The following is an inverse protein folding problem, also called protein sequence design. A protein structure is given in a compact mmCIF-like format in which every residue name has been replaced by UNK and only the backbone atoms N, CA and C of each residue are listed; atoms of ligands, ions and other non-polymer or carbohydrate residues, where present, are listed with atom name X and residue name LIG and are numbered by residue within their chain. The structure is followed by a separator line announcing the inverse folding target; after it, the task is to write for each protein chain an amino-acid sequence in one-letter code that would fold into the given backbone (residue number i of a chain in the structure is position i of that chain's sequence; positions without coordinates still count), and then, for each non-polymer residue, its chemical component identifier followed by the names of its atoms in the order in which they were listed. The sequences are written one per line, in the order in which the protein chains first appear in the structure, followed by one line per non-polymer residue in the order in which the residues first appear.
data_IF_692726010042
#
_entry.id   IF_692726010042
#
_cell.length_a   1.000
_cell.length_b   1.000
_cell.length_c   1.000
_cell.angle_alpha   90.00
_cell.angle_beta   90.00
_cell.angle_gamma   90.00
#
_symmetry.space_group_name_H-M   'P 1'
#
loop_
_entity.id
_entity.type
_entity.pdbx_description
1 polymer ?
#
# COMPACT_ATOMS: atom_id res chain seq x y z
N UNK A 1 13.16 0.52 -33.78
CA UNK A 1 14.63 1.29 -33.16
C UNK A 1 14.49 2.31 -32.35
N UNK A 2 13.05 2.44 -32.21
CA UNK A 2 12.95 3.69 -31.09
C UNK A 2 12.61 2.96 -29.44
N UNK A 3 11.62 2.09 -29.57
CA UNK A 3 11.86 1.50 -27.97
C UNK A 3 13.21 1.08 -27.61
N UNK A 4 14.29 0.89 -28.60
CA UNK A 4 15.30 0.19 -27.84
C UNK A 4 16.36 1.54 -27.25
N UNK A 5 15.75 2.58 -28.02
CA UNK A 5 16.45 4.02 -27.68
C UNK A 5 16.09 4.89 -26.08
N UNK A 6 14.75 4.27 -26.37
CA UNK A 6 13.62 4.60 -25.04
C UNK A 6 14.59 3.90 -23.82
N UNK A 7 14.78 2.73 -24.33
CA UNK A 7 15.03 1.98 -23.03
C UNK A 7 16.67 2.31 -22.66
N UNK A 8 17.47 2.64 -23.48
CA UNK A 8 19.07 2.99 -22.95
C UNK A 8 18.58 4.53 -22.23
N UNK A 9 17.56 5.91 -22.44
CA UNK A 9 17.38 6.67 -21.72
C UNK A 9 16.84 6.50 -20.48
N UNK A 10 16.34 5.83 -20.29
CA UNK A 10 15.76 4.70 -18.88
C UNK A 10 16.95 4.18 -17.99
N UNK A 11 18.13 3.13 -18.96
CA UNK A 11 19.03 2.95 -18.06
C UNK A 11 20.36 4.09 -17.31
N UNK A 12 20.09 4.69 -18.53
CA UNK A 12 21.10 6.20 -18.42
C UNK A 12 20.36 7.12 -16.49
N UNK A 13 19.08 6.89 -16.45
CA UNK A 13 18.97 7.75 -15.53
C UNK A 13 19.09 6.56 -14.06
N UNK A 14 18.75 5.67 -14.34
CA UNK A 14 19.22 4.64 -12.95
C UNK A 14 20.83 5.06 -12.92
N UNK A 15 21.49 5.34 -13.98
CA UNK A 15 22.98 5.32 -13.72
C UNK A 15 23.49 6.61 -13.06
N UNK A 16 22.57 7.24 -13.69
CA UNK A 16 22.72 8.99 -12.62
C UNK A 16 21.74 9.07 -11.34
N UNK A 17 21.37 8.02 -10.49
CA UNK A 17 21.32 8.16 -9.15
C UNK A 17 22.43 7.79 -8.39
N UNK A 18 22.20 8.71 -7.07
CA UNK A 18 23.20 8.76 -5.96
C UNK A 18 23.10 6.92 -5.34
N UNK A 19 24.37 6.87 -5.03
CA UNK A 19 23.84 5.50 -3.90
C UNK A 19 22.85 5.29 -2.76
N UNK A 20 22.53 6.63 -1.97
CA UNK A 20 21.68 7.09 -1.14
C UNK A 20 19.55 6.66 -1.96
N UNK A 21 19.79 7.29 -3.26
CA UNK A 21 18.35 6.90 -4.30
C UNK A 21 18.65 5.95 -4.42
N UNK A 22 19.27 4.86 -5.10
CA UNK A 22 19.91 3.29 -5.33
C UNK A 22 18.92 2.74 -3.77
N UNK A 23 19.64 2.46 -2.70
CA UNK A 23 19.23 2.26 -1.66
C UNK A 23 17.79 2.30 -1.59
N UNK A 24 17.39 3.87 -1.39
CA UNK A 24 15.52 4.02 -1.00
C UNK A 24 15.06 3.29 -2.26
N UNK A 25 15.45 3.35 -3.56
CA UNK A 25 14.28 2.73 -4.80
C UNK A 25 14.35 1.47 -4.41
N UNK A 26 15.07 0.42 -4.22
CA UNK A 26 15.27 -0.94 -3.50
C UNK A 26 14.49 -1.14 -2.37
N UNK A 27 14.57 0.05 -1.51
CA UNK A 27 13.54 -1.01 -0.43
C UNK A 27 12.15 -0.08 -0.73
N UNK A 28 11.82 0.73 -1.58
CA UNK A 28 10.71 0.78 -2.40
C UNK A 28 9.95 -0.24 -3.30
N UNK A 29 10.53 -0.52 -4.25
CA UNK A 29 10.33 -1.65 -5.28
C UNK A 29 10.11 -3.17 -3.95
N UNK A 30 11.13 -3.13 -3.05
CA UNK A 30 10.64 -4.41 -2.21
C UNK A 30 9.88 -4.77 -1.76
N UNK A 31 8.54 -3.63 -1.71
CA UNK A 31 7.21 -3.97 -1.20
C UNK A 31 6.62 -5.18 -1.89
N UNK A 32 6.63 -4.80 -3.42
CA UNK A 32 6.44 -6.14 -4.14
C UNK A 32 6.99 -7.64 -3.86
N UNK A 33 8.11 -7.98 -2.89
CA UNK A 33 8.59 -9.39 -2.54
C UNK A 33 7.71 -9.84 -1.07
N UNK A 34 7.86 -10.63 -1.48
CA UNK A 34 7.20 -11.49 -0.23
C UNK A 34 7.27 -10.70 1.62
N UNK A 35 6.75 -10.50 2.13
CA UNK A 35 6.79 -9.98 3.56
C UNK A 35 8.27 -9.51 4.28
N UNK A 36 8.36 -11.09 4.41
CA UNK A 36 9.82 -11.50 4.89
C UNK A 36 11.25 -10.83 4.70
N UNK A 37 11.30 -11.17 2.92
CA UNK A 37 12.41 -10.29 2.32
C UNK A 37 12.07 -9.17 2.63
N UNK A 38 11.01 -8.50 2.47
CA UNK A 38 10.68 -6.94 2.81
C UNK A 38 11.44 -6.65 3.40
N UNK A 39 10.96 -6.95 5.10
CA UNK A 39 11.77 -7.12 6.35
C UNK A 39 13.22 -7.13 6.89
N UNK A 40 13.58 -8.18 6.57
CA UNK A 40 15.12 -8.56 5.70
C UNK A 40 15.48 -6.77 5.21
N UNK A 41 15.23 -6.49 3.82
CA UNK A 41 16.08 -5.60 3.09
C UNK A 41 15.42 -4.48 4.03
N UNK A 42 14.54 -4.18 4.94
CA UNK A 42 14.03 -3.15 5.73
C UNK A 42 15.03 -2.92 6.68
N UNK A 43 15.40 -4.09 7.58
CA UNK A 43 16.26 -4.39 8.55
C UNK A 43 17.64 -3.98 7.77
N UNK A 44 18.56 -4.39 6.99
CA UNK A 44 19.84 -4.46 6.33
C UNK A 44 19.94 -2.19 5.89
N UNK A 45 18.50 -2.20 5.59
CA UNK A 45 18.69 -0.56 5.24
C UNK A 45 18.94 0.26 6.57
N UNK A 46 18.40 0.18 7.65
CA UNK A 46 18.44 0.74 8.94
C UNK A 46 19.67 0.95 9.34
N UNK A 47 20.72 -0.81 9.38
CA UNK A 47 21.90 -0.64 9.82
C UNK A 47 22.80 0.08 8.70
N UNK A 48 22.10 0.25 7.05
CA UNK A 48 23.25 0.88 6.61
C UNK A 48 23.20 2.63 6.78
N UNK A 49 22.33 2.86 7.36
CA UNK A 49 21.95 4.31 8.08
C UNK A 49 22.70 4.21 9.35
N UNK A 50 23.00 3.73 10.14
CA UNK A 50 24.05 3.95 11.07
C UNK A 50 25.52 3.67 10.89
N UNK A 51 26.06 2.71 9.87
CA UNK A 51 27.17 2.79 9.16
C UNK A 51 27.66 4.25 8.55
N UNK A 52 26.64 4.41 7.72
CA UNK A 52 26.49 5.81 6.85
C UNK A 52 26.33 7.26 7.84
N UNK A 53 25.96 7.00 9.02
CA UNK A 53 26.36 8.21 9.73
C UNK A 53 24.96 9.28 9.70
N UNK A 54 24.18 8.52 8.37
CA UNK A 54 22.67 9.38 7.88
C UNK A 54 21.79 9.24 9.76
N UNK A 55 21.92 8.47 10.41
CA UNK A 55 20.62 7.86 11.33
C UNK A 55 20.91 9.48 12.30
N UNK A 56 22.03 9.79 12.60
CA UNK A 56 22.36 10.80 13.38
C UNK A 56 21.49 12.37 12.84
N UNK A 57 21.85 12.81 12.07
CA UNK A 57 21.35 13.92 11.14
C UNK A 57 19.47 13.38 11.25
N UNK A 58 18.57 12.23 10.98
CA UNK A 58 17.62 11.84 10.57
C UNK A 58 16.98 11.79 12.39
N UNK A 59 17.67 11.70 12.88
CA UNK A 59 17.48 11.67 14.79
C UNK A 59 17.21 13.34 14.99
N UNK A 60 17.98 14.13 14.57
CA UNK A 60 18.02 15.64 14.94
C UNK A 60 17.12 15.93 14.03
N UNK A 61 16.33 15.77 13.23
CA UNK A 61 15.11 16.51 12.20
C UNK A 61 14.24 15.66 13.01
N UNK A 62 14.19 14.33 13.76
CA UNK A 62 12.67 13.79 14.46
C UNK A 62 12.46 14.90 15.62
N UNK A 63 13.76 15.55 16.61
CA UNK A 63 13.63 16.33 17.23
C UNK A 63 13.17 17.80 16.96
N UNK A 64 13.09 17.93 15.68
CA UNK A 64 12.20 19.34 15.43
C UNK A 64 10.88 18.88 15.08
N UNK A 65 10.26 17.59 15.46
CA UNK A 65 8.80 17.48 15.39
C UNK A 65 8.54 16.75 16.85
N UNK A 66 7.79 17.58 17.74
CA UNK A 66 7.95 17.33 19.15
C UNK A 66 6.55 16.18 19.34
N UNK A 67 5.46 16.30 18.06
CA UNK A 67 4.58 16.17 18.24
C UNK A 67 4.70 14.32 18.04
N UNK A 68 5.36 14.27 17.03
CA UNK A 68 5.92 12.72 16.62
C UNK A 68 6.62 12.15 18.08
N UNK A 69 7.40 12.87 18.55
CA UNK A 69 8.18 12.73 19.73
C UNK A 69 7.53 11.99 20.82
N UNK A 70 6.19 13.05 21.04
CA UNK A 70 5.06 13.00 22.35
C UNK A 70 4.15 12.08 21.91
N UNK A 71 4.16 11.19 20.23
CA UNK A 71 3.32 10.20 19.85
C UNK A 71 4.07 8.79 20.48
N UNK A 72 5.30 8.86 19.88
CA UNK A 72 6.46 7.54 19.97
C UNK A 72 6.41 7.19 21.27
N UNK A 73 6.57 8.40 22.30
CA UNK A 73 6.31 8.23 23.47
C UNK A 73 5.65 7.83 24.49
N UNK A 74 4.93 7.97 24.09
CA UNK A 74 2.88 7.75 24.59
C UNK A 74 2.62 6.12 24.53
N UNK A 75 3.49 5.99 22.81
CA UNK A 75 2.74 4.52 22.55
C UNK A 75 3.67 3.52 23.02
N UNK A 76 4.53 4.00 23.61
CA UNK A 76 6.02 3.17 24.22
C UNK A 76 5.46 3.16 25.76
N UNK A 77 5.80 3.97 26.46
CA UNK A 77 4.85 4.11 27.71
C UNK A 77 3.39 3.55 27.93
N UNK A 78 2.64 3.62 27.60
CA UNK A 78 1.05 2.90 28.01
C UNK A 78 1.16 1.31 27.16
N UNK A 79 2.16 1.13 26.57
CA UNK A 79 2.30 0.01 26.05
C UNK A 79 2.88 -0.88 27.12
N UNK A 80 3.99 -0.30 27.10
CA UNK A 80 4.82 -1.10 28.95
C UNK A 80 3.79 -0.67 30.07
N UNK A 81 3.28 0.09 29.99
CA UNK A 81 2.15 -0.28 31.82
C UNK A 81 0.89 -0.75 30.86
N UNK A 82 0.33 -0.94 30.30
CA UNK A 82 -0.47 -2.30 30.20
C UNK A 82 -0.14 -3.76 29.62
N UNK A 83 1.65 -3.82 29.65
CA UNK A 83 1.99 -5.25 29.44
C UNK A 83 1.85 -5.92 28.08
N UNK A 84 1.60 -4.72 27.49
CA UNK A 84 0.88 -4.68 25.77
C UNK A 84 2.59 -4.94 24.99
N UNK A 85 3.14 -6.54 24.93
CA UNK A 85 4.60 -6.55 24.12
C UNK A 85 4.17 -6.44 22.56
N UNK A 86 3.00 -6.50 21.72
CA UNK A 86 2.76 -6.17 20.58
C UNK A 86 2.53 -5.01 20.27
N UNK A 87 1.99 -4.19 21.25
CA UNK A 87 2.40 -2.06 20.96
C UNK A 87 3.85 -2.26 21.48
N UNK A 88 4.39 -2.63 22.07
CA UNK A 88 5.47 -2.09 22.12
C UNK A 88 6.33 -2.73 20.48
N UNK A 89 6.35 -4.04 19.89
CA UNK A 89 6.75 -4.14 18.94
C UNK A 89 6.13 -3.50 17.61
N UNK A 90 5.47 -2.77 17.95
CA UNK A 90 4.21 -1.66 16.65
C UNK A 90 5.44 -0.36 17.06
N UNK A 91 5.35 0.27 18.27
CA UNK A 91 6.09 0.94 18.59
C UNK A 91 7.35 1.42 17.77
N UNK A 92 8.05 0.31 17.76
CA UNK A 92 9.07 0.12 17.36
C UNK A 92 9.36 0.09 15.88
N UNK A 93 8.21 -0.53 14.94
CA UNK A 93 7.95 -0.57 13.55
C UNK A 93 7.20 1.01 13.60
N UNK A 94 6.52 1.77 13.90
CA UNK A 94 6.43 3.13 13.70
C UNK A 94 7.43 4.23 13.99
N UNK A 95 8.62 3.72 14.72
CA UNK A 95 9.71 4.91 14.78
C UNK A 95 9.95 4.26 13.77
N UNK A 96 10.77 2.62 13.61
CA UNK A 96 11.33 2.68 12.04
C UNK A 96 11.12 3.27 10.67
N UNK A 97 9.61 2.85 10.46
CA UNK A 97 9.15 3.76 9.39
C UNK A 97 9.27 5.23 9.31
N UNK A 98 9.25 6.06 10.77
CA UNK A 98 9.42 7.36 10.74
C UNK A 98 11.02 7.78 10.61
N UNK A 99 11.91 6.90 11.02
CA UNK A 99 13.42 7.31 10.37
C UNK A 99 13.58 7.20 8.66
N UNK A 100 12.84 5.97 8.03
CA UNK A 100 12.49 5.89 6.53
C UNK A 100 11.84 6.96 6.18
N UNK A 101 11.11 7.22 6.45
CA UNK A 101 10.16 8.75 6.07
C UNK A 101 10.99 9.97 6.07
N UNK A 102 11.81 10.12 7.45
CA UNK A 102 12.71 11.40 7.50
C UNK A 102 13.59 11.17 6.42
N UNK A 103 14.68 9.91 6.36
CA UNK A 103 15.19 10.11 4.95
C UNK A 103 14.94 10.13 4.01
N UNK A 104 13.79 9.59 3.46
CA UNK A 104 13.44 9.67 2.39
C UNK A 104 12.96 11.44 1.74
N UNK A 105 12.13 11.92 2.57
CA UNK A 105 12.19 13.18 2.21
C UNK A 105 13.21 14.07 2.46
N UNK A 106 14.38 14.02 2.77
CA UNK A 106 15.60 14.49 2.85
C UNK A 106 16.24 14.18 1.44
N UNK A 107 15.56 12.93 0.33
CA UNK A 107 16.87 12.99 -0.49
C UNK A 107 15.48 12.95 -1.79
N UNK A 108 14.26 13.18 -1.54
CA UNK A 108 13.60 13.13 -2.48
C UNK A 108 13.51 14.25 -3.56
N UNK A 109 13.70 14.57 -4.69
CA UNK A 109 13.87 14.91 -5.84
C UNK A 109 12.39 15.00 -6.72
N UNK A 110 12.10 15.85 -7.32
CA UNK A 110 11.15 15.83 -8.31
C UNK A 110 11.17 14.64 -9.31
N UNK A 111 12.16 15.07 -9.69
CA UNK A 111 12.72 13.74 -10.93
C UNK A 111 13.09 12.17 -10.25
N UNK A 112 13.30 12.53 -8.90
CA UNK A 112 13.61 10.62 -8.35
C UNK A 112 12.10 10.30 -7.78
N UNK A 113 11.69 11.12 -7.75
CA UNK A 113 9.88 10.73 -7.25
C UNK A 113 9.13 10.61 -8.45
N UNK A 114 8.90 10.81 -9.72
CA UNK A 114 8.78 10.70 -10.84
C UNK A 114 9.01 9.15 -11.24
N UNK A 115 10.21 9.13 -11.02
CA UNK A 115 11.17 7.60 -11.52
C UNK A 115 10.37 6.30 -10.26
N UNK A 116 10.49 6.90 -8.93
CA UNK A 116 10.05 5.77 -7.68
C UNK A 116 8.33 5.61 -8.62
N UNK A 117 7.12 6.22 -9.16
CA UNK A 117 6.26 6.67 -9.21
C UNK A 117 6.02 5.30 -10.77
N UNK A 118 6.98 5.53 -11.78
CA UNK A 118 7.29 5.10 -12.86
C UNK A 118 7.78 3.11 -12.76
N UNK A 119 8.30 2.98 -11.58
CA UNK A 119 8.82 1.63 -10.91
C UNK A 119 7.91 0.98 -10.67
N UNK A 120 7.26 1.50 -9.64
CA UNK A 120 6.35 1.23 -8.57
C UNK A 120 5.20 0.54 -9.65
N UNK A 121 4.59 1.68 -10.66
CA UNK A 121 3.58 1.06 -11.90
C UNK A 121 4.30 0.22 -12.74
N UNK A 122 5.07 0.06 -13.04
CA UNK A 122 5.83 -1.14 -13.43
C UNK A 122 5.99 -2.61 -12.43
N UNK A 123 6.49 -2.89 -11.36
CA UNK A 123 6.36 -3.84 -10.56
C UNK A 123 4.96 -4.03 -10.21
N UNK A 124 3.93 -2.91 -9.92
CA UNK A 124 2.65 -3.53 -10.13
C UNK A 124 1.53 -4.02 -11.09
N UNK A 125 2.40 -4.11 -12.55
CA UNK A 125 1.67 -4.65 -13.48
C UNK A 125 2.42 -5.90 -13.79
N UNK A 126 3.45 -6.51 -13.34
CA UNK A 126 4.12 -7.93 -13.19
C UNK A 126 2.92 -8.30 -11.75
N UNK A 127 2.62 -7.94 -10.86
CA UNK A 127 1.70 -8.50 -9.96
C UNK A 127 0.43 -8.56 -10.41
N UNK A 128 0.14 -7.57 -11.20
CA UNK A 128 -1.06 -8.08 -11.74
C UNK A 128 -1.44 -9.36 -12.63
N UNK A 129 -0.15 -9.05 -13.42
CA UNK A 129 0.45 -10.31 -14.04
C UNK A 129 0.06 -12.00 -13.33
N UNK A 130 0.69 -12.18 -12.32
CA UNK A 130 0.89 -13.07 -10.84
C UNK A 130 -0.21 -13.11 -10.92
N UNK A 131 -1.46 -12.06 -10.28
CA UNK A 131 -2.43 -12.11 -9.80
C UNK A 131 -3.54 -13.21 -10.92
N UNK A 132 -3.16 -12.75 -12.42
CA UNK A 132 -4.08 -13.59 -13.10
C UNK A 132 -3.87 -15.38 -12.93
N UNK A 133 -2.24 -15.05 -13.14
CA UNK A 133 -1.96 -16.46 -12.61
C UNK A 133 -2.35 -17.45 -11.76
N UNK A 134 -2.71 -16.61 -10.90
CA UNK A 134 -2.97 -17.35 -9.41
C UNK A 134 -4.12 -17.28 -9.32
N UNK A 135 -5.31 -16.37 -10.12
CA UNK A 135 -6.60 -16.53 -10.14
C UNK A 135 -7.21 -17.84 -10.60
N UNK A 136 -6.10 -17.78 -12.27
CA UNK A 136 -6.52 -19.12 -13.41
C UNK A 136 -5.69 -20.04 -12.63
N UNK A 137 -5.47 -20.76 -12.00
CA UNK A 137 -4.69 -21.32 -10.83
C UNK A 137 -3.78 -22.32 -12.06
N UNK A 138 -2.76 -21.48 -12.57
CA UNK A 138 -1.72 -21.60 -13.50
C UNK A 138 -0.97 -21.55 -12.52
N UNK A 139 -0.45 -21.21 -11.24
CA UNK A 139 0.18 -21.25 -10.24
C UNK A 139 -0.12 -21.21 -8.88
N UNK A 140 0.21 -22.13 -8.18
CA UNK A 140 0.46 -22.39 -6.92
C UNK A 140 0.09 -20.61 -6.02
N UNK A 141 -0.91 -20.31 -5.22
CA UNK A 141 -0.80 -19.26 -4.24
C UNK A 141 0.71 -19.19 -3.48
N UNK A 142 1.88 -17.96 -3.46
CA UNK A 142 2.91 -18.02 -2.25
C UNK A 142 2.78 -18.41 -1.32
N UNK A 143 2.55 -19.82 -0.85
CA UNK A 143 2.28 -20.21 0.59
C UNK A 143 3.28 -19.62 1.47
N UNK A 144 2.23 -18.93 2.32
CA UNK A 144 2.64 -18.11 3.64
C UNK A 144 2.78 -19.34 4.92
N UNK A 145 2.38 -20.71 4.52
CA UNK A 145 1.84 -21.58 5.36
C UNK A 145 3.37 -21.88 6.51
N UNK A 146 4.31 -21.54 6.46
CA UNK A 146 5.17 -21.06 7.61
C UNK A 146 4.76 -20.11 8.24
N UNK A 147 4.12 -19.49 8.61
CA UNK A 147 3.75 -18.08 9.35
C UNK A 147 2.25 -18.88 9.87
N UNK A 148 1.10 -19.50 9.45
CA UNK A 148 -0.15 -19.78 9.47
C UNK A 148 -0.16 -21.17 8.86
N UNK A 149 -0.75 -22.20 8.89
CA UNK A 149 -0.91 -22.95 8.31
C UNK A 149 -2.61 -23.52 8.21
N UNK A 150 -3.22 -22.09 8.65
CA UNK A 150 -4.11 -21.98 8.53
C UNK A 150 -5.03 -20.80 7.46
N UNK A 151 -3.84 -19.89 7.31
CA UNK A 151 -4.24 -18.79 6.44
C UNK A 151 -4.61 -19.43 5.18
N UNK A 152 -4.06 -20.61 4.71
CA UNK A 152 -4.70 -20.96 3.01
C UNK A 152 -6.29 -21.14 2.89
N UNK A 153 -7.58 -21.31 3.96
CA UNK A 153 -8.39 -21.57 3.94
C UNK A 153 -9.41 -20.57 4.02
N UNK A 154 -8.69 -19.27 4.36
CA UNK A 154 -9.85 -18.29 4.24
C UNK A 154 -9.97 -17.36 2.85
N UNK A 155 -8.75 -17.63 1.85
CA UNK A 155 -8.41 -16.81 0.91
C UNK A 155 -8.47 -17.44 -0.16
N UNK A 156 -9.29 -18.64 -0.50
CA UNK A 156 -8.75 -19.58 -1.47
C UNK A 156 -8.91 -19.59 -3.31
N UNK A 157 -9.98 -17.89 -2.91
CA UNK A 157 -10.56 -17.95 -4.10
C UNK A 157 -10.00 -16.48 -4.90
N UNK A 158 -8.87 -16.05 -3.90
CA UNK A 158 -8.76 -14.77 -3.99
C UNK A 158 -7.32 -14.68 -4.12
N UNK A 159 -6.83 -13.50 -5.12
CA UNK A 159 -5.71 -13.18 -5.57
C UNK A 159 -5.14 -12.87 -4.17
N UNK A 160 -3.60 -13.14 -4.14
CA UNK A 160 -2.64 -12.23 -2.80
C UNK A 160 -1.22 -11.87 -3.05
N UNK A 161 -0.95 -12.75 -4.61
CA UNK A 161 0.46 -12.07 -5.01
C UNK A 161 1.99 -12.63 -3.83
N UNK A 162 2.63 -12.26 -3.99
CA UNK A 162 3.23 -11.56 -2.81
C UNK A 162 2.96 -11.14 -1.41
N UNK A 163 1.43 -10.49 -1.38
CA UNK A 163 1.17 -9.66 -0.04
C UNK A 163 0.39 -10.21 0.51
N UNK A 164 0.82 -11.38 1.55
CA UNK A 164 0.28 -11.61 3.07
C UNK A 164 -1.38 -11.69 2.76
N UNK A 165 -1.93 -10.90 2.22
CA UNK A 165 -3.70 -11.00 2.30
C UNK A 165 -4.07 -10.23 0.93
N UNK A 166 -5.03 -10.93 0.40
CA UNK A 166 -5.75 -10.01 -0.71
C UNK A 166 -6.44 -8.53 -0.35
N UNK A 167 -6.37 -8.48 0.89
CA UNK A 167 -7.17 -6.91 1.05
C UNK A 167 -6.03 -6.07 1.03
N UNK A 168 -4.43 -6.26 1.29
CA UNK A 168 -3.10 -5.41 1.14
C UNK A 168 -3.14 -5.15 -0.33
N UNK A 169 -3.07 -6.08 -1.43
CA UNK A 169 -2.53 -6.49 -2.40
C UNK A 169 -3.87 -5.54 -3.24
N UNK A 170 -5.11 -5.78 -2.78
CA UNK A 170 -6.03 -4.69 -3.27
C UNK A 170 -5.70 -2.91 -2.64
N UNK A 171 -5.54 -3.02 -1.66
CA UNK A 171 -4.62 -1.25 -1.01
C UNK A 171 -3.95 -1.24 -2.47
N UNK A 172 -2.73 -1.72 -2.73
CA UNK A 172 -1.90 -1.42 -3.51
C UNK A 172 -2.11 -0.71 -5.07
N UNK A 173 -3.59 -1.85 -5.72
CA UNK A 173 -3.92 -2.15 -6.95
C UNK A 173 -4.19 -0.59 -6.44
N UNK A 174 -5.19 -0.12 -5.62
CA UNK A 174 -6.00 1.05 -5.80
C UNK A 174 -4.51 2.79 -6.02
N UNK A 175 -3.51 2.38 -5.19
CA UNK A 175 -2.49 3.52 -5.49
C UNK A 175 -2.06 3.34 -6.29
N UNK A 176 -2.02 2.31 -7.23
CA UNK A 176 -1.41 2.38 -8.74
C UNK A 176 -1.96 2.65 -9.61
N UNK A 177 -3.61 2.31 -9.57
CA UNK A 177 -4.29 2.88 -10.65
C UNK A 177 -4.36 4.45 -10.48
N UNK A 178 -4.41 5.15 -9.49
CA UNK A 178 -3.80 6.53 -8.79
C UNK A 178 -2.85 7.05 -9.28
N UNK A 179 -1.42 6.32 -9.27
CA UNK A 179 -0.20 6.94 -9.79
C UNK A 179 -0.34 6.80 -11.66
N UNK A 180 -1.05 5.83 -12.06
CA UNK A 180 -1.93 5.56 -13.29
C UNK A 180 -2.12 6.64 -13.69
N UNK A 181 -2.96 7.38 -13.38
CA UNK A 181 -3.67 8.57 -13.46
C UNK A 181 -3.24 9.57 -13.63
N UNK A 182 -2.41 10.15 -12.86
CA UNK A 182 -1.62 10.70 -12.32
C UNK A 182 -0.20 11.54 -13.37
N UNK A 183 0.49 10.20 -13.38
CA UNK A 183 1.77 10.05 -15.03
C UNK A 183 0.98 10.15 -15.72
N UNK A 184 -0.57 9.59 -16.02
CA UNK A 184 -0.65 9.67 -17.36
C UNK A 184 -1.28 11.12 -17.86
N UNK A 185 -1.86 11.96 -16.78
CA UNK A 185 -2.64 13.42 -17.28
C UNK A 185 -0.77 14.26 -16.78
N UNK A 186 -0.02 13.97 -16.50
CA UNK A 186 1.23 14.54 -16.15
C UNK A 186 2.18 14.70 -16.70
N UNK A 187 2.09 13.53 -17.77
CA UNK A 187 3.61 12.91 -18.90
C UNK A 187 3.02 13.60 -20.11
N UNK A 188 4.05 14.04 -20.95
CA UNK A 188 4.13 14.10 -22.41
C UNK A 188 4.37 13.14 -23.51
N UNK A 189 5.11 12.02 -22.89
CA UNK A 189 5.27 10.69 -23.93
C UNK A 189 4.08 9.83 -23.90
N UNK A 190 4.01 9.82 -25.03
CA UNK A 190 2.81 8.37 -25.93
C UNK A 190 3.09 7.40 -24.92
N UNK A 191 4.35 7.23 -25.32
CA UNK A 191 4.17 5.61 -24.96
C UNK A 191 4.15 5.28 -23.08
N UNK A 192 4.69 6.34 -22.35
CA UNK A 192 3.87 6.49 -21.05
C UNK A 192 2.66 6.51 -20.82
N UNK A 193 2.11 7.11 -21.34
CA UNK A 193 0.40 7.45 -21.33
C UNK A 193 0.19 6.09 -21.76
N UNK A 194 0.19 5.43 -23.09
CA UNK A 194 0.04 3.71 -23.53
C UNK A 194 0.22 3.18 -22.39
N UNK A 195 1.43 2.84 -21.15
CA UNK A 195 1.88 2.03 -20.44
C UNK A 195 1.03 2.78 -19.48
N UNK A 196 0.65 3.50 -18.90
CA UNK A 196 -0.38 4.07 -17.90
C UNK A 196 -1.83 3.60 -17.86
N UNK A 197 -2.40 3.64 -19.21
CA UNK A 197 -3.42 2.79 -19.53
C UNK A 197 -3.69 1.76 -19.15
N UNK A 198 -2.38 0.46 -19.74
CA UNK A 198 -2.14 -0.53 -19.62
C UNK A 198 -2.05 -0.85 -18.19
N UNK A 199 -1.19 -0.30 -17.35
CA UNK A 199 -1.16 -0.69 -15.68
C UNK A 199 -1.99 -0.29 -15.19
N UNK A 200 -3.09 0.30 -15.43
CA UNK A 200 -4.55 0.94 -14.48
C UNK A 200 -5.25 0.01 -14.97
N UNK A 201 -5.58 -0.76 -16.17
CA UNK A 201 -6.40 -1.81 -16.36
C UNK A 201 -5.90 -3.18 -15.56
N UNK A 202 -4.55 -3.52 -16.26
CA UNK A 202 -3.88 -4.18 -15.06
C UNK A 202 -4.71 -4.41 -13.11
N UNK A 203 -3.93 -3.13 -12.95
CA UNK A 203 -4.36 -3.06 -11.74
C UNK A 203 -5.83 -2.80 -11.34
N UNK A 204 -7.01 -3.06 -12.19
CA UNK A 204 -8.03 -2.97 -11.98
C UNK A 204 -8.71 -4.52 -12.36
N UNK A 205 -8.07 -5.54 -12.73
CA UNK A 205 -7.94 -6.59 -13.15
C UNK A 205 -7.49 -7.55 -11.53
N UNK A 206 -6.27 -6.96 -11.31
CA UNK A 206 -6.05 -7.64 -10.11
C UNK A 206 -6.61 -7.01 -9.01
N UNK A 207 -7.59 -5.92 -8.90
CA UNK A 207 -8.12 -5.48 -7.61
C UNK A 207 -9.55 -6.44 -7.77
N UNK A 208 -10.15 -6.93 -9.02
CA UNK A 208 -11.37 -7.42 -9.23
C UNK A 208 -10.73 -8.83 -8.34
N UNK A 209 -9.96 -9.71 -8.62
CA UNK A 209 -9.64 -11.12 -8.27
C UNK A 209 -9.04 -10.95 -6.88
N UNK A 210 -8.61 -10.04 -6.29
CA UNK A 210 -8.77 -9.62 -4.91
C UNK A 210 -9.99 -9.90 -4.22
N UNK A 211 -11.22 -9.07 -4.63
CA UNK A 211 -12.44 -9.53 -4.56
C UNK A 211 -12.28 -8.64 -3.15
N UNK A 212 -11.58 -7.92 -3.17
CA UNK A 212 -11.45 -6.71 -1.97
C UNK A 212 -12.95 -5.32 -2.32
N UNK A 213 -13.85 -5.25 -1.42
CA UNK A 213 -15.08 -4.67 -1.45
C UNK A 213 -14.84 -3.09 -1.50
N UNK A 214 -13.72 -2.98 -0.46
CA UNK A 214 -13.52 -1.86 0.44
C UNK A 214 -12.24 -0.90 -0.67
N UNK A 215 -12.27 -1.37 -1.24
CA UNK A 215 -11.47 -0.90 -2.86
C UNK A 215 -11.66 -0.13 -3.51
N UNK A 216 -13.04 -0.68 -4.24
CA UNK A 216 -13.76 0.01 -5.17
C UNK A 216 -14.28 1.65 -4.53
N UNK A 217 -14.79 1.75 -3.18
CA UNK A 217 -15.09 3.23 -2.81
C UNK A 217 -14.15 4.31 -2.73
N UNK A 218 -12.72 3.81 -2.62
CA UNK A 218 -11.41 4.34 -2.24
C UNK A 218 -11.37 4.97 -3.65
N UNK A 219 -10.94 3.79 -4.62
CA UNK A 219 -10.45 4.90 -6.15
C UNK A 219 -11.82 5.19 -6.92
N UNK A 220 -13.15 5.06 -6.13
CA UNK A 220 -14.50 6.06 -6.52
C UNK A 220 -14.25 7.65 -6.03
N UNK A 221 -14.14 7.41 -4.89
CA UNK A 221 -13.53 8.83 -4.41
C UNK A 221 -12.18 9.38 -4.87
N UNK A 222 -11.32 8.81 -5.03
CA UNK A 222 -9.74 9.47 -5.31
C UNK A 222 -10.11 10.09 -6.27
N UNK A 223 -10.97 9.02 -7.58
CA UNK A 223 -10.78 9.83 -8.99
C UNK A 223 -11.91 10.68 -8.91
N UNK A 224 -12.66 11.05 -8.34
CA UNK A 224 -13.44 11.75 -8.16
C UNK A 224 -12.87 12.94 -7.67
N UNK A 225 -12.18 13.22 -6.59
CA UNK A 225 -11.49 14.19 -5.97
C UNK A 225 -10.22 14.62 -7.29
N UNK A 226 -9.61 13.85 -7.83
CA UNK A 226 -8.49 14.07 -8.55
C UNK A 226 -9.10 14.70 -9.88
N UNK A 227 -10.54 13.97 -10.52
CA UNK A 227 -10.98 14.82 -11.52
C UNK A 227 -11.50 16.09 -10.80
N UNK A 228 -12.06 16.10 -10.19
CA UNK A 228 -12.79 17.53 -9.47
C UNK A 228 -11.40 18.82 -9.17
N UNK A 229 -10.40 17.87 -9.05
CA UNK A 229 -8.86 19.54 -8.79
C UNK A 229 -8.62 19.41 -10.29
N UNK A 230 -8.47 18.35 -11.26
CA UNK A 230 -7.65 18.37 -12.33
C UNK A 230 -8.56 19.13 -13.30
N UNK A 231 -9.85 18.51 -13.56
CA UNK A 231 -10.10 19.20 -14.62
C UNK A 231 -11.44 20.51 -14.48
N UNK A 232 -10.87 21.36 -14.65
CA UNK A 232 -11.47 23.19 -15.09
C UNK A 232 -13.15 22.97 -15.56
N UNK A 233 -12.65 22.23 -16.73
CA UNK A 233 -14.26 22.09 -17.84
C UNK A 233 -15.12 21.35 -17.04
N UNK A 234 -16.47 21.60 -16.42
CA UNK A 234 -17.56 21.20 -15.90
C UNK A 234 -18.41 20.13 -16.80
N UNK A 235 -18.25 19.85 -18.07
CA UNK A 235 -18.88 19.55 -18.85
C UNK A 235 -17.60 17.79 -19.20
N UNK A 236 -16.77 18.09 -19.24
CA UNK A 236 -15.30 17.13 -19.63
C UNK A 236 -14.70 16.55 -17.89
N UNK A 237 -15.38 16.99 -17.20
CA UNK A 237 -15.68 16.43 -15.40
C UNK A 237 -16.88 15.52 -15.42
N UNK A 238 -17.93 15.69 -15.70
CA UNK A 238 -19.22 14.85 -15.88
C UNK A 238 -19.22 13.55 -17.07
N UNK A 239 -18.46 13.92 -17.70
CA UNK A 239 -18.05 12.87 -19.03
C UNK A 239 -17.14 11.74 -18.69
N UNK A 240 -16.11 12.17 -17.81
CA UNK A 240 -15.12 11.48 -17.39
C UNK A 240 -15.78 10.93 -16.09
N UNK A 241 -16.57 11.09 -15.42
CA UNK A 241 -17.41 10.00 -14.70
C UNK A 241 -18.39 9.56 -14.24
N UNK A 242 -19.04 9.70 -15.98
CA UNK A 242 -20.14 8.86 -16.65
C UNK A 242 -18.89 7.63 -17.32
N UNK A 243 -18.26 7.96 -17.74
CA UNK A 243 -16.81 6.98 -18.44
C UNK A 243 -16.31 5.59 -16.89
N UNK A 244 -16.19 6.81 -15.96
CA UNK A 244 -15.81 5.67 -14.86
C UNK A 244 -17.07 4.99 -14.30
N UNK A 245 -18.18 5.50 -14.00
CA UNK A 245 -19.03 4.71 -13.75
C UNK A 245 -19.63 3.81 -14.31
N UNK A 246 -19.94 4.27 -15.76
CA UNK A 246 -19.78 2.15 -16.91
C UNK A 246 -18.40 1.47 -16.62
N UNK A 247 -17.06 1.83 -16.65
CA UNK A 247 -16.13 1.30 -16.32
C UNK A 247 -16.69 0.06 -15.01
N UNK A 248 -16.89 0.44 -14.09
CA UNK A 248 -17.54 0.21 -12.66
C UNK A 248 -18.32 -1.12 -12.65
N UNK A 249 -19.45 -0.14 -13.21
CA UNK A 249 -20.73 -1.35 -13.72
C UNK A 249 -20.46 -2.54 -14.42
N UNK A 250 -19.33 -2.73 -14.97
CA UNK A 250 -18.91 -3.76 -16.33
C UNK A 250 -18.29 -4.58 -14.79
N UNK A 251 -17.37 -4.18 -13.83
CA UNK A 251 -16.62 -4.93 -12.71
C UNK A 251 -17.58 -5.53 -11.54
N UNK A 252 -18.71 -4.84 -11.41
CA UNK A 252 -19.38 -5.15 -10.39
C UNK A 252 -20.79 -6.41 -11.26
N UNK A 253 -20.72 -6.69 -11.75
CA UNK A 253 -21.44 -7.44 -12.85
C UNK A 253 -21.14 -8.89 -12.92
N UNK A 254 -19.59 -8.97 -12.17
CA UNK A 254 -18.70 -10.15 -11.96
C UNK A 254 -19.02 -10.20 -10.40
N UNK A 255 -18.13 -11.86 -10.29
CA UNK A 255 -18.18 -12.34 -9.01
C UNK A 255 -18.63 -11.92 -7.66
N UNK A 256 -18.25 -10.32 -8.06
CA UNK A 256 -18.08 -9.09 -7.37
C UNK A 256 -19.39 -8.79 -6.71
N UNK A 257 -20.40 -8.89 -7.68
CA UNK A 257 -21.88 -8.36 -7.55
C UNK A 257 -22.11 -9.18 -6.95
N UNK A 258 -22.06 -10.84 -6.59
CA UNK A 258 -22.90 -11.89 -6.30
C UNK A 258 -22.33 -11.89 -4.81
N UNK A 259 -21.32 -11.48 -4.38
CA UNK A 259 -20.46 -11.23 -2.81
C UNK A 259 -21.40 -10.55 -2.43
N UNK A 260 -21.72 -9.39 -2.96
CA UNK A 260 -22.33 -7.89 -2.16
C UNK A 260 -23.54 -8.59 -1.98
N UNK A 261 -24.31 -9.73 -2.56
CA UNK A 261 -25.25 -10.22 -1.87
C UNK A 261 -25.32 -10.55 -0.43
N UNK A 262 -24.59 -10.91 -0.03
CA UNK A 262 -23.71 -11.51 1.36
C UNK A 262 -23.21 -10.86 2.38
N UNK A 263 -23.50 -9.55 1.99
CA UNK A 263 -23.25 -8.43 2.92
C UNK A 263 -23.70 -8.61 4.43
N UNK A 264 -24.69 -9.59 4.82
CA UNK A 264 -25.08 -9.25 6.07
C UNK A 264 -24.10 -10.43 7.21
N UNK A 265 -23.84 -11.64 7.11
CA UNK A 265 -22.96 -12.04 7.79
C UNK A 265 -21.60 -11.54 8.05
N UNK A 266 -21.34 -11.09 6.74
CA UNK A 266 -19.64 -10.01 7.40
C UNK A 266 -20.14 -9.29 7.44
N UNK A 267 -20.93 -7.98 7.88
CA UNK A 267 -21.89 -6.71 8.98
C UNK A 267 -21.84 -6.66 10.17
N UNK A 268 -22.37 -8.49 10.47
CA UNK A 268 -22.60 -8.59 11.75
C UNK A 268 -21.26 -8.73 12.75
N UNK A 269 -20.55 -9.63 11.76
CA UNK A 269 -19.23 -9.64 12.59
C UNK A 269 -17.63 -8.11 12.80
N UNK A 270 -18.39 -7.46 11.49
CA UNK A 270 -18.06 -6.13 11.97
C UNK A 270 -18.16 -5.28 13.08
N UNK A 271 -20.03 -5.50 12.75
CA UNK A 271 -20.18 -4.78 14.37
C UNK A 271 -20.15 -5.41 15.35
N UNK A 272 -19.94 -6.43 15.95
CA UNK A 272 -19.45 -7.28 16.61
C UNK A 272 -18.23 -6.85 17.17
N UNK A 273 -16.97 -6.12 16.28
CA UNK A 273 -15.64 -6.24 16.39
C UNK A 273 -15.88 -4.98 16.83
N UNK A 274 -16.80 -4.08 16.07
CA UNK A 274 -16.79 -2.32 16.31
C UNK A 274 -17.48 -2.42 18.42
N UNK A 275 -18.78 -3.23 18.34
CA UNK A 275 -18.88 -3.43 19.77
C UNK A 275 -17.54 -3.35 20.69
N UNK A 276 -17.13 -4.28 20.39
CA UNK A 276 -15.94 -5.14 21.33
C UNK A 276 -14.52 -3.54 21.53
N UNK A 277 -14.65 -3.06 20.29
CA UNK A 277 -14.25 -2.25 20.34
C UNK A 277 -14.35 -0.63 21.02
N UNK A 278 -15.63 -0.59 21.15
CA UNK A 278 -16.15 0.61 22.07
C UNK A 278 -15.99 0.13 23.51
N UNK A 279 -16.33 -1.19 23.62
CA UNK A 279 -16.32 -1.66 25.02
C UNK A 279 -14.74 -1.11 25.42
N UNK A 280 -13.71 -1.81 24.82
CA UNK A 280 -11.98 -1.55 25.33
C UNK A 280 -12.58 0.16 25.39
N UNK A 281 -12.65 0.73 24.73
CA UNK A 281 -12.56 2.26 24.86
C UNK A 281 -13.16 3.03 26.10
N UNK A 282 -14.50 2.08 26.23
CA UNK A 282 -14.73 2.38 27.59
C UNK A 282 -14.15 1.87 29.15
N UNK A 283 -13.22 1.33 28.87
CA UNK A 283 -12.46 0.75 29.68
C UNK A 283 -11.45 1.94 30.44
N UNK A 284 -10.72 2.51 29.35
CA UNK A 284 -9.50 3.20 29.16
C UNK A 284 -9.50 4.46 28.29
N UNK A 285 -10.52 5.46 28.00
CA UNK A 285 -11.28 6.41 27.73
C UNK A 285 -9.95 7.28 26.80
N UNK A 286 -8.93 7.47 28.15
CA UNK A 286 -8.17 8.73 27.96
C UNK A 286 -6.91 8.10 27.59
N UNK A 287 -6.43 6.81 28.30
CA UNK A 287 -5.25 6.32 28.29
C UNK A 287 -4.65 5.66 27.28
N UNK A 288 -5.62 4.71 26.58
CA UNK A 288 -6.05 3.60 26.27
C UNK A 288 -4.99 2.19 26.52
N UNK A 289 -4.41 1.66 25.64
CA UNK A 289 -3.69 0.28 26.44
C UNK A 289 -2.97 -0.16 25.28
N UNK A 290 -2.74 1.12 24.62
CA UNK A 290 -1.42 0.92 23.61
C UNK A 290 -1.95 0.50 21.88
N UNK A 291 -0.88 0.34 21.12
CA UNK A 291 -1.46 -0.01 19.41
C UNK A 291 -1.44 -1.41 19.51
N UNK A 292 -2.21 -2.08 18.62
CA UNK A 292 -2.40 -3.36 18.44
C UNK A 292 -3.07 -4.67 19.54
N UNK A 293 -3.55 -3.67 20.86
CA UNK A 293 -3.87 -4.72 21.84
C UNK A 293 -5.59 -5.06 21.82
N UNK A 294 -6.30 -4.54 20.72
CA UNK A 294 -7.89 -4.89 19.86
C UNK A 294 -7.29 -6.52 19.80
N UNK A 295 -6.12 -6.85 19.36
CA UNK A 295 -6.19 -8.53 19.23
C UNK A 295 -5.98 -9.28 20.35
N UNK A 296 -5.55 -8.83 21.09
CA UNK A 296 -5.05 -9.35 22.25
C UNK A 296 -6.24 -9.34 23.06
N UNK A 297 -6.89 -8.17 23.55
CA UNK A 297 -8.05 -8.19 24.40
C UNK A 297 -9.10 -8.54 24.16
N UNK A 298 -9.51 -8.57 22.92
CA UNK A 298 -10.85 -8.91 22.31
C UNK A 298 -11.22 -10.28 22.42
N UNK A 299 -10.77 -11.37 22.62
CA UNK A 299 -10.87 -12.63 23.39
C UNK A 299 -11.37 -12.99 24.75
N UNK A 300 -10.99 -11.65 25.41
CA UNK A 300 -11.56 -10.97 26.93
C UNK A 300 -12.47 -10.61 27.21
N UNK A 301 -13.19 -9.94 25.83
CA UNK A 301 -14.82 -9.20 26.35
C UNK A 301 -16.17 -10.04 25.53
#
# INVERSE_FOLDING_TARGET
KGFILKSIGFIEKLKGLSSKELILLGIILSIFLPFYLFVVVFCLYIISLIFTGDMKSILQKMGEHPMLLLFLGYSTVISTFAQNWMGLVASVGIFLFTVFFLHYQSILSHKFFRLILQLVLFGSVLSAAFASLEHFQIVKKFNYAFLSPNMQVWHQNRAEVTFFNPNYYGIICCFCIMIAFYLFTTTKLNWLKVFCVIAGFGNLFGLNFTQNRTAFPAIIAGAIIYLFTTIKNWKAFWLSIGVFAIGLSFLFSSDLGVRMGTLDSSMEERISIWDAGMALFKQNPFWGEGPLTYMHSYPRI
#
